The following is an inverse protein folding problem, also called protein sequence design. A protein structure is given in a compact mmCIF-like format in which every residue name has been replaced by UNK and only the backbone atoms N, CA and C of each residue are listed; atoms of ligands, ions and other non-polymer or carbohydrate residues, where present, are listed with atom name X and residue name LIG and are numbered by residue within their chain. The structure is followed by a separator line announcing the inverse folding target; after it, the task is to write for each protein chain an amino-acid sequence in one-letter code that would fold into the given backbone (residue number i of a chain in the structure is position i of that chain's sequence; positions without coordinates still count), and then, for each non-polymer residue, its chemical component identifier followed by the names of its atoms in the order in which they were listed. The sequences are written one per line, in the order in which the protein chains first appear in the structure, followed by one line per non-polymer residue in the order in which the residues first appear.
data_IF_127299858123
#
_entry.id   IF_127299858123
#
_cell.length_a   1.000
_cell.length_b   1.000
_cell.length_c   1.000
_cell.angle_alpha   90.00
_cell.angle_beta   90.00
_cell.angle_gamma   90.00
#
_symmetry.space_group_name_H-M   'P 1'
#
loop_
_entity.id
_entity.type
_entity.pdbx_description
1 polymer ?
#
# COMPACT_ATOMS: atom_id res chain seq x y z
N UNK A 1 10.50 10.16 42.53
CA UNK A 1 9.30 10.68 41.18
C UNK A 1 10.23 11.49 40.18
N UNK A 2 11.01 12.68 41.05
CA UNK A 2 11.77 13.22 40.04
C UNK A 2 13.34 12.38 38.76
N UNK A 3 13.56 10.95 39.28
CA UNK A 3 13.91 10.29 38.67
C UNK A 3 13.11 9.28 37.53
N UNK A 4 12.37 9.18 37.84
CA UNK A 4 10.80 8.44 36.63
C UNK A 4 10.61 9.35 36.03
N UNK A 5 10.75 11.08 36.10
CA UNK A 5 10.20 11.78 35.25
C UNK A 5 11.56 12.21 33.76
N UNK A 6 12.53 12.47 34.64
CA UNK A 6 13.77 12.52 34.14
C UNK A 6 14.46 11.44 33.22
N UNK A 7 14.04 10.09 33.53
CA UNK A 7 14.35 9.19 32.54
C UNK A 7 13.05 9.02 31.37
N UNK A 8 11.85 9.42 31.53
CA UNK A 8 10.58 9.45 30.92
C UNK A 8 10.92 10.88 29.65
N UNK A 9 11.16 11.58 30.16
CA UNK A 9 11.89 12.54 29.45
C UNK A 9 13.30 12.51 28.35
N UNK A 10 14.06 11.49 29.03
CA UNK A 10 15.24 11.02 28.21
C UNK A 10 14.33 10.46 26.97
N UNK A 11 14.14 9.29 27.12
CA UNK A 11 13.57 8.31 26.18
C UNK A 11 12.37 9.38 25.02
N UNK A 12 11.57 10.47 25.66
CA UNK A 12 11.10 11.17 24.22
C UNK A 12 11.64 11.78 23.57
N UNK A 13 13.52 12.40 24.17
CA UNK A 13 14.06 13.19 23.43
C UNK A 13 14.94 12.24 22.50
N UNK A 14 15.64 10.93 23.30
CA UNK A 14 16.29 10.14 21.88
C UNK A 14 15.17 9.40 20.90
N UNK A 15 13.77 9.25 21.09
CA UNK A 15 12.60 8.99 20.43
C UNK A 15 12.70 10.39 19.03
N UNK A 16 12.19 11.51 19.56
CA UNK A 16 12.40 12.48 18.26
C UNK A 16 13.94 12.98 18.06
N UNK A 17 15.06 12.80 18.19
CA UNK A 17 16.08 12.37 17.61
C UNK A 17 16.14 11.48 16.60
N UNK A 18 15.58 9.96 16.91
CA UNK A 18 15.47 9.05 15.84
C UNK A 18 14.76 9.33 14.69
N UNK A 19 13.29 9.89 15.16
CA UNK A 19 12.48 9.94 13.69
C UNK A 19 13.12 11.04 13.01
N UNK A 20 13.40 12.14 13.90
CA UNK A 20 14.25 13.46 12.50
C UNK A 20 15.39 12.65 11.66
N UNK A 21 16.05 11.89 11.73
CA UNK A 21 17.33 11.34 11.05
C UNK A 21 16.44 10.24 10.15
N UNK A 22 15.40 9.98 9.94
CA UNK A 22 14.91 8.99 9.27
C UNK A 22 13.51 9.82 7.94
N UNK A 23 13.49 11.21 8.61
CA UNK A 23 12.26 12.02 7.86
C UNK A 23 13.40 12.36 6.24
N UNK A 24 13.21 12.06 5.03
CA UNK A 24 13.13 12.38 3.85
C UNK A 24 11.82 12.97 3.32
N UNK A 25 11.80 14.33 3.94
CA UNK A 25 10.82 15.47 3.67
C UNK A 25 10.72 15.76 1.78
N UNK A 26 12.22 15.12 1.26
CA UNK A 26 12.43 16.43 -0.07
C UNK A 26 12.40 15.55 -1.17
N UNK A 27 11.68 14.80 -1.15
CA UNK A 27 11.27 13.79 -2.53
C UNK A 27 9.76 14.68 -3.07
N UNK A 28 9.95 15.60 -3.82
CA UNK A 28 8.85 16.00 -5.00
C UNK A 28 8.93 14.67 -5.88
N UNK A 29 8.64 13.68 -5.29
CA UNK A 29 7.70 12.88 -5.91
C UNK A 29 6.70 13.42 -6.74
N UNK A 30 6.49 14.04 -8.09
CA UNK A 30 6.13 14.40 -9.13
C UNK A 30 4.92 12.83 -9.60
N UNK A 31 3.91 12.56 -8.80
CA UNK A 31 3.70 11.31 -8.89
C UNK A 31 2.78 11.46 -10.26
N UNK A 32 3.08 10.69 -11.18
CA UNK A 32 2.21 11.11 -12.48
C UNK A 32 0.66 10.49 -12.40
N UNK A 33 0.37 9.88 -11.36
CA UNK A 33 -1.38 9.61 -11.26
C UNK A 33 -1.79 11.19 -10.63
N UNK A 34 -0.73 12.10 -9.88
CA UNK A 34 -1.70 13.42 -9.63
C UNK A 34 -2.01 14.17 -10.39
N UNK A 35 -1.34 14.50 -11.88
CA UNK A 35 -1.95 14.78 -12.85
C UNK A 35 -3.49 13.95 -13.30
N UNK A 36 -3.43 12.59 -13.88
CA UNK A 36 -4.38 11.88 -14.08
C UNK A 36 -5.40 11.87 -13.24
N UNK A 37 -5.72 12.16 -11.87
CA UNK A 37 -6.64 12.42 -10.59
C UNK A 37 -7.01 13.97 -10.82
N UNK A 38 -6.41 14.70 -10.99
CA UNK A 38 -6.70 15.90 -11.53
C UNK A 38 -7.66 16.38 -12.33
N UNK A 39 -7.26 16.26 -13.38
CA UNK A 39 -8.12 15.71 -14.79
C UNK A 39 -9.16 14.50 -14.78
N UNK A 40 -8.98 13.78 -14.16
CA UNK A 40 -10.37 12.95 -14.10
C UNK A 40 -11.52 13.56 -12.63
N UNK A 41 -11.39 14.29 -12.13
CA UNK A 41 -11.61 15.19 -10.81
C UNK A 41 -12.39 16.43 -11.62
N UNK A 42 -11.58 16.80 -12.39
CA UNK A 42 -12.80 18.04 -13.21
C UNK A 42 -13.82 17.28 -14.19
N UNK A 43 -13.54 16.10 -14.18
CA UNK A 43 -14.95 15.44 -15.53
C UNK A 43 -15.88 14.75 -15.19
N UNK A 44 -15.83 14.67 -13.24
CA UNK A 44 -17.30 13.97 -12.53
C UNK A 44 -17.60 15.38 -12.16
N UNK A 45 -19.01 15.48 -12.68
CA UNK A 45 -19.97 16.51 -11.84
C UNK A 45 -20.96 16.04 -10.50
N UNK A 46 -20.54 15.10 -10.84
CA UNK A 46 -21.37 14.07 -9.44
C UNK A 46 -20.85 13.23 -8.36
N UNK A 47 -20.91 14.31 -6.96
CA UNK A 47 -20.22 14.08 -6.09
C UNK A 47 -20.58 13.02 -5.15
N UNK A 48 -20.35 11.75 -5.68
CA UNK A 48 -20.13 10.50 -4.87
C UNK A 48 -18.67 10.94 -3.90
N UNK A 49 -18.76 10.34 -3.01
CA UNK A 49 -17.72 10.80 -1.98
C UNK A 49 -16.86 8.87 -2.82
N UNK A 50 -16.27 9.14 -4.01
CA UNK A 50 -15.63 7.97 -4.17
C UNK A 50 -14.47 8.03 -2.98
N UNK A 51 -13.64 6.65 -3.14
CA UNK A 51 -12.72 6.19 -2.02
C UNK A 51 -11.54 6.73 -2.66
N UNK A 52 -11.42 7.78 -2.64
CA UNK A 52 -10.03 8.79 -2.82
C UNK A 52 -8.91 8.11 -2.47
N UNK A 53 -9.05 7.65 -1.14
CA UNK A 53 -8.06 7.32 -0.71
C UNK A 53 -7.73 5.93 -1.43
N UNK A 54 -8.01 4.84 -1.31
CA UNK A 54 -8.49 3.30 -2.33
C UNK A 54 -7.85 3.56 -3.02
N UNK A 55 -8.32 4.46 -4.30
CA UNK A 55 -7.75 4.78 -5.47
C UNK A 55 -5.99 5.28 -5.75
N UNK A 56 -6.54 6.66 -4.59
CA UNK A 56 -4.74 7.09 -4.80
C UNK A 56 -4.08 5.86 -4.16
N UNK A 57 -4.06 4.69 -3.00
CA UNK A 57 -3.68 3.84 -3.11
C UNK A 57 -3.10 2.83 -4.04
N UNK A 58 -4.47 2.34 -4.93
CA UNK A 58 -4.17 1.31 -5.89
C UNK A 58 -3.44 2.12 -6.80
N UNK A 59 -3.21 3.00 -7.64
CA UNK A 59 -2.42 3.97 -8.15
C UNK A 59 -1.22 4.26 -8.16
N UNK A 60 -1.20 4.58 -6.83
CA UNK A 60 0.51 4.37 -6.15
C UNK A 60 1.45 3.08 -6.11
N UNK A 61 0.36 2.07 -5.79
CA UNK A 61 0.80 0.82 -6.21
C UNK A 61 1.00 0.47 -7.25
N UNK A 62 0.00 0.44 -8.80
CA UNK A 62 0.39 0.48 -10.00
C UNK A 62 1.57 1.13 -10.49
N UNK A 63 2.13 1.84 -9.85
CA UNK A 63 3.23 3.11 -10.40
C UNK A 63 4.28 2.16 -9.53
N UNK A 64 4.48 1.51 -8.53
CA UNK A 64 5.38 0.89 -7.96
C UNK A 64 5.99 -0.12 -8.65
N UNK A 65 4.07 -0.80 -9.62
CA UNK A 65 4.24 -2.32 -9.95
C UNK A 65 3.84 -2.11 -11.45
N UNK A 66 4.35 -1.59 -12.42
CA UNK A 66 3.62 -1.28 -13.51
C UNK A 66 3.35 -2.99 -13.97
N UNK A 67 1.78 -2.49 -14.77
CA UNK A 67 1.20 -3.73 -15.47
C UNK A 67 1.78 -4.16 -16.67
N UNK A 68 2.50 -5.40 -16.59
CA UNK A 68 3.04 -5.93 -17.87
C UNK A 68 1.29 -6.16 -19.60
N UNK A 69 1.77 -5.03 -20.17
CA UNK A 69 0.73 -5.27 -21.07
C UNK A 69 0.59 -6.48 -21.56
N UNK A 70 1.51 -7.13 -22.20
CA UNK A 70 1.39 -8.62 -22.85
C UNK A 70 0.80 -9.45 -21.94
N UNK A 71 1.37 -9.26 -20.88
CA UNK A 71 0.32 -10.79 -19.92
C UNK A 71 -0.97 -9.73 -18.56
N UNK A 72 -1.38 -8.68 -19.25
CA UNK A 72 -2.78 -8.52 -18.74
C UNK A 72 -3.29 -8.99 -18.64
N UNK A 73 -4.32 -9.25 -17.75
CA UNK A 73 -6.21 -9.57 -17.93
C UNK A 73 -7.09 -8.46 -17.77
N UNK A 74 -8.03 -8.65 -18.09
CA UNK A 74 -8.97 -7.81 -18.62
C UNK A 74 -9.19 -7.48 -17.23
N UNK A 75 -9.48 -8.08 -16.02
CA UNK A 75 -9.58 -7.47 -14.25
C UNK A 75 -8.05 -6.48 -14.32
N UNK A 76 -6.75 -6.73 -14.87
CA UNK A 76 -5.84 -5.82 -14.30
C UNK A 76 -6.51 -4.42 -15.05
N UNK A 77 -6.74 -4.68 -16.19
CA UNK A 77 -6.90 -3.25 -16.87
C UNK A 77 -8.30 -2.73 -16.50
N UNK A 78 -9.44 -3.32 -15.90
CA UNK A 78 -9.92 -2.44 -15.40
C UNK A 78 -9.96 -1.67 -13.79
N UNK A 79 -8.61 -2.23 -13.43
CA UNK A 79 -8.09 -1.10 -12.03
C UNK A 79 -7.77 0.32 -12.95
N UNK A 80 -7.71 0.59 -14.17
CA UNK A 80 -7.49 1.82 -14.70
C UNK A 80 -9.20 2.60 -14.95
N UNK A 81 -9.04 4.06 -14.34
CA UNK A 81 -10.73 4.44 -13.72
C UNK A 81 -10.71 5.52 -15.13
N UNK A 82 -9.57 5.99 -16.09
CA UNK A 82 -9.76 6.37 -17.05
C UNK A 82 -10.10 5.27 -18.53
N UNK A 83 -9.89 3.82 -17.98
CA UNK A 83 -10.30 2.86 -19.48
C UNK A 83 -11.20 2.64 -19.35
N UNK A 84 -12.21 2.49 -20.56
CA UNK A 84 -13.58 2.18 -20.45
C UNK A 84 -13.61 0.43 -20.98
N UNK A 85 -14.58 -0.34 -20.76
CA UNK A 85 -14.75 -1.68 -21.41
C UNK A 85 -14.23 -1.80 -23.17
N UNK A 86 -14.62 -0.74 -23.72
CA UNK A 86 -13.89 -0.97 -25.28
C UNK A 86 -12.82 -0.56 -25.51
N UNK A 87 -12.20 0.32 -24.83
CA UNK A 87 -10.39 0.42 -24.81
C UNK A 87 -9.87 -0.99 -24.33
N UNK A 88 -10.42 -1.40 -23.33
CA UNK A 88 -9.69 -2.42 -22.82
C UNK A 88 -10.30 -4.09 -24.07
N UNK A 89 -11.30 -4.01 -24.57
CA UNK A 89 -10.99 -5.15 -25.19
C UNK A 89 -10.30 -4.48 -27.12
N UNK A 90 -10.40 -3.48 -27.16
CA UNK A 90 -9.34 -3.17 -28.22
C UNK A 90 -7.87 -3.40 -28.14
N UNK A 91 -7.52 -3.09 -26.63
CA UNK A 91 -6.24 -3.60 -26.16
C UNK A 91 -5.94 -5.11 -25.86
N UNK A 92 -7.11 -5.64 -25.18
CA UNK A 92 -6.50 -7.55 -25.76
C UNK A 92 -6.98 -7.77 -27.20
N UNK A 93 -7.85 -7.32 -27.67
CA UNK A 93 -7.80 -7.69 -29.13
C UNK A 93 -6.58 -7.19 -30.15
N UNK A 94 -5.65 -6.14 -30.00
CA UNK A 94 -4.51 -5.98 -30.36
C UNK A 94 -3.54 -6.78 -30.41
N UNK A 95 -3.37 -7.54 -29.31
CA UNK A 95 -2.35 -8.22 -28.67
C UNK A 95 -2.77 -10.00 -29.16
N UNK A 96 -4.01 -9.95 -29.02
CA UNK A 96 -4.49 -11.51 -29.49
C UNK A 96 -3.98 -11.67 -30.93
N UNK A 97 -4.16 -10.15 -32.21
CA UNK A 97 -3.91 -10.16 -33.18
C UNK A 97 -2.39 -10.05 -33.93
N UNK A 98 -1.98 -9.04 -32.95
CA UNK A 98 -0.64 -8.47 -33.59
C UNK A 98 0.50 -9.38 -32.95
N UNK A 99 -0.19 -10.34 -31.83
CA UNK A 99 0.82 -11.10 -30.69
C UNK A 99 1.40 -9.91 -29.60
N UNK A 100 2.59 -10.31 -28.79
CA UNK A 100 2.99 -9.10 -27.95
C UNK A 100 3.23 -8.15 -28.53
N UNK A 101 3.25 -7.06 -28.10
CA UNK A 101 4.12 -5.49 -27.84
C UNK A 101 5.54 -5.65 -27.81
N UNK A 102 6.07 -4.63 -28.76
CA UNK A 102 7.88 -4.71 -28.45
C UNK A 102 7.93 -3.36 -27.82
N UNK A 103 7.17 -2.31 -27.53
CA UNK A 103 7.27 -1.17 -26.94
C UNK A 103 5.60 -0.13 -26.45
N UNK A 104 6.21 0.31 -25.55
CA UNK A 104 4.22 0.71 -25.41
C UNK A 104 3.96 2.22 -26.12
N UNK A 105 5.28 2.17 -27.29
CA UNK A 105 4.45 3.14 -27.85
C UNK A 105 3.93 2.38 -28.91
N UNK A 106 3.55 1.40 -29.20
CA UNK A 106 2.64 0.28 -30.07
C UNK A 106 0.71 0.78 -29.27
N UNK A 107 0.44 1.32 -28.27
CA UNK A 107 -0.23 1.82 -27.89
C UNK A 107 -1.06 2.54 -28.95
N UNK A 108 -0.47 3.57 -29.21
CA UNK A 108 -0.73 4.47 -30.40
C UNK A 108 -1.39 3.58 -31.70
N UNK A 109 -1.40 1.98 -32.00
CA UNK A 109 -1.83 1.48 -32.91
C UNK A 109 -3.15 1.13 -32.63
N UNK A 110 -3.76 1.03 -31.22
CA UNK A 110 -4.73 0.33 -30.30
C UNK A 110 -6.05 1.22 -31.08
N UNK A 111 -7.16 0.40 -31.58
CA UNK A 111 -8.14 1.37 -32.05
C UNK A 111 -8.84 2.02 -30.70
N UNK A 112 -9.69 3.42 -30.74
CA UNK A 112 -10.23 4.16 -30.04
C UNK A 112 -9.22 4.65 -28.99
N UNK A 113 -8.26 3.92 -28.59
CA UNK A 113 -7.20 4.71 -27.58
C UNK A 113 -6.61 5.89 -27.57
N UNK A 114 -7.31 7.21 -27.49
CA UNK A 114 -6.79 8.76 -28.01
C UNK A 114 -5.54 8.78 -26.84
N UNK A 115 -5.24 10.18 -27.31
CA UNK A 115 -3.55 10.38 -26.46
C UNK A 115 -3.39 10.70 -25.66
N UNK A 116 -4.63 11.34 -24.99
CA UNK A 116 -4.64 11.63 -23.51
C UNK A 116 -4.77 10.28 -22.74
N UNK A 117 -5.86 9.54 -23.04
CA UNK A 117 -5.68 8.44 -22.57
C UNK A 117 -4.48 7.51 -22.63
N UNK A 118 -3.46 7.67 -23.45
CA UNK A 118 -2.36 6.65 -23.86
C UNK A 118 -1.39 7.36 -22.91
N UNK A 119 -1.68 8.79 -22.73
CA UNK A 119 -0.56 9.54 -21.63
C UNK A 119 -0.76 9.32 -20.64
N UNK A 120 -2.25 9.27 -19.55
CA UNK A 120 -2.49 8.57 -18.60
C UNK A 120 -2.74 6.79 -18.31
N UNK A 121 -2.18 6.18 -19.31
CA UNK A 121 -1.50 4.71 -19.00
C UNK A 121 -0.28 4.51 -19.13
N UNK A 122 0.70 5.11 -19.68
CA UNK A 122 2.07 5.24 -19.65
C UNK A 122 2.76 5.10 -18.93
N UNK A 123 2.44 6.14 -17.25
CA UNK A 123 3.28 5.60 -16.15
C UNK A 123 2.94 4.36 -15.23
N UNK A 124 1.67 3.44 -15.16
CA UNK A 124 1.31 2.50 -15.32
C UNK A 124 1.40 1.10 -15.60
N UNK A 125 2.01 1.01 -16.89
CA UNK A 125 2.41 -0.11 -18.02
C UNK A 125 3.63 -0.37 -17.97
N UNK A 126 4.17 -1.31 -18.25
CA UNK A 126 5.27 -1.87 -18.93
C UNK A 126 4.84 -3.13 -20.04
N UNK A 127 5.85 -2.82 -21.00
CA UNK A 127 5.88 -4.05 -22.41
C UNK A 127 7.45 -4.84 -22.05
N UNK A 128 7.00 -5.67 -21.54
CA UNK A 128 7.95 -6.68 -21.25
C UNK A 128 7.75 -8.49 -21.90
N UNK A 129 8.90 -9.44 -22.74
CA UNK A 129 8.76 -10.04 -22.90
C UNK A 129 7.77 -11.60 -22.34
N UNK A 130 6.91 -12.12 -22.42
CA UNK A 130 6.35 -12.79 -21.57
C UNK A 130 7.11 -14.17 -21.92
N UNK A 131 8.08 -14.20 -21.37
CA UNK A 131 8.97 -15.28 -20.53
C UNK A 131 8.05 -16.45 -19.95
N UNK A 132 7.91 -17.93 -20.75
CA UNK A 132 7.36 -18.78 -19.77
C UNK A 132 7.57 -19.21 -18.76
N UNK A 133 6.93 -18.64 -17.34
CA UNK A 133 7.38 -18.68 -16.19
C UNK A 133 8.39 -17.82 -15.46
N UNK A 134 7.51 -16.83 -15.20
CA UNK A 134 8.46 -15.94 -14.10
C UNK A 134 7.80 -16.61 -13.05
N UNK A 135 9.38 -17.12 -12.37
CA UNK A 135 9.69 -17.68 -11.27
C UNK A 135 10.06 -16.71 -10.48
N UNK A 136 8.64 -16.59 -9.22
CA UNK A 136 9.14 -15.39 -8.57
C UNK A 136 9.71 -16.19 -7.42
N UNK A 137 11.04 -15.55 -7.24
CA UNK A 137 12.12 -16.12 -6.32
C UNK A 137 11.72 -15.89 -4.92
N UNK A 138 11.72 -16.46 -3.41
CA UNK A 138 11.53 -15.81 -2.81
C UNK A 138 12.32 -14.58 -2.11
N UNK A 139 13.43 -14.44 -2.89
CA UNK A 139 14.40 -13.06 -2.37
C UNK A 139 13.79 -12.11 -3.26
N UNK A 140 13.07 -11.93 -4.43
CA UNK A 140 12.19 -11.26 -4.50
C UNK A 140 11.29 -10.51 -3.96
N UNK A 141 10.40 -11.56 -3.25
CA UNK A 141 9.22 -11.52 -2.55
C UNK A 141 9.64 -10.80 -1.25
N UNK A 142 10.56 -11.09 -0.89
CA UNK A 142 11.43 -10.52 0.34
C UNK A 142 11.80 -9.20 0.40
N UNK A 143 12.21 -8.62 -1.01
CA UNK A 143 13.21 -7.74 -1.34
C UNK A 143 11.91 -6.55 -1.42
N UNK A 144 10.96 -7.11 -2.50
CA UNK A 144 10.23 -6.22 -2.80
C UNK A 144 8.81 -6.31 -2.46
N UNK A 145 8.51 -7.19 -1.27
CA UNK A 145 7.29 -6.80 -0.80
C UNK A 145 6.89 -5.41 0.18
N UNK A 146 5.78 -5.29 0.32
CA UNK A 146 5.26 -3.89 0.99
C UNK A 146 5.07 -4.38 2.67
N UNK A 147 5.73 -3.62 3.35
CA UNK A 147 5.71 -3.96 4.60
C UNK A 147 5.15 -3.37 5.44
N UNK A 148 4.09 -2.93 6.15
CA UNK A 148 3.31 -2.41 7.02
C UNK A 148 3.30 -2.92 8.54
N UNK A 149 3.28 -1.88 9.44
CA UNK A 149 3.84 -2.15 11.11
C UNK A 149 2.70 -1.09 11.48
N UNK A 150 1.49 -1.58 12.38
CA UNK A 150 0.91 -0.73 13.31
C UNK A 150 0.72 -1.25 14.71
N UNK A 151 1.31 -0.01 15.22
CA UNK A 151 1.45 -0.03 16.82
C UNK A 151 -0.17 1.02 17.39
N UNK A 152 -0.35 0.22 18.71
CA UNK A 152 -0.68 1.05 19.74
C UNK A 152 -0.68 0.47 20.80
N UNK A 153 -0.32 1.72 22.08
CA UNK A 153 0.10 1.82 23.28
C UNK A 153 -1.15 2.85 23.87
N UNK A 154 -2.10 2.20 24.59
CA UNK A 154 -3.08 3.01 25.49
C UNK A 154 -2.36 3.08 27.15
N UNK A 155 -2.37 4.35 27.47
CA UNK A 155 -1.85 4.17 29.03
C UNK A 155 -2.79 5.14 29.51
N UNK A 156 -2.88 4.72 30.63
CA UNK A 156 -4.36 5.25 31.45
C UNK A 156 -3.76 6.38 32.27
N UNK A 157 -4.13 7.23 32.33
CA UNK A 157 -3.65 8.83 33.05
C UNK A 157 -4.44 8.26 34.70
N UNK A 158 -5.34 7.31 34.99
CA UNK A 158 -6.05 7.39 36.40
C UNK A 158 -6.02 6.33 36.49
N UNK A 159 -5.74 5.89 37.81
CA UNK A 159 -6.57 4.24 38.61
C UNK A 159 -7.74 3.98 38.18
N UNK A 160 -8.18 3.35 37.19
CA UNK A 160 -9.43 2.21 37.07
C UNK A 160 -9.64 1.50 38.43
N UNK A 161 -10.70 1.78 38.43
CA UNK A 161 -11.67 0.76 39.59
C UNK A 161 -11.37 -0.59 39.78
N UNK A 162 -10.88 -1.16 38.84
CA UNK A 162 -10.82 -2.87 38.30
C UNK A 162 -9.37 -3.12 38.59
N UNK A 163 -8.77 -2.08 39.08
CA UNK A 163 -7.35 -3.02 39.12
C UNK A 163 -6.74 -2.78 40.84
N UNK A 164 -7.76 -2.92 41.53
CA UNK A 164 -7.53 -2.46 43.16
C UNK A 164 -7.69 -3.85 43.66
N UNK A 165 -7.93 -4.99 42.96
CA UNK A 165 -7.58 -6.22 43.50
C UNK A 165 -6.70 -7.33 42.35
N UNK A 166 -6.04 -7.96 42.77
CA UNK A 166 -5.56 -8.95 41.91
C UNK A 166 -4.83 -8.85 40.63
N UNK A 167 -4.40 -7.80 40.03
CA UNK A 167 -3.15 -7.49 38.71
C UNK A 167 -2.08 -8.05 38.85
N UNK A 168 -1.66 -8.96 37.95
CA UNK A 168 -0.61 -9.40 38.16
C UNK A 168 0.20 -8.95 36.94
N UNK A 169 0.22 -7.59 35.86
CA UNK A 169 0.77 -6.91 35.03
C UNK A 169 0.51 -5.24 35.32
N UNK A 170 1.15 -4.60 34.13
CA UNK A 170 0.66 -3.42 33.88
C UNK A 170 -0.64 -2.97 33.37
N UNK A 171 -0.95 -1.98 33.83
CA UNK A 171 -2.20 -1.22 32.70
C UNK A 171 -2.36 -0.68 31.53
N UNK A 172 -1.14 -1.06 30.88
CA UNK A 172 -1.11 -0.32 29.69
C UNK A 172 -1.49 -2.16 28.65
N UNK A 173 -2.32 -1.06 27.75
CA UNK A 173 -2.72 -1.96 26.63
C UNK A 173 -2.03 -1.52 25.91
N UNK A 174 -1.11 -2.85 24.78
CA UNK A 174 -0.34 -3.12 24.04
C UNK A 174 -1.23 -3.83 22.84
N UNK A 175 -0.88 -3.07 21.36
CA UNK A 175 -1.52 -4.05 20.11
C UNK A 175 -0.12 -4.16 19.11
N UNK A 176 0.08 -4.84 18.50
CA UNK A 176 1.30 -4.62 16.86
C UNK A 176 0.10 -5.69 15.84
N UNK A 177 0.46 -5.00 14.83
CA UNK A 177 0.07 -5.61 13.69
C UNK A 177 0.98 -5.48 12.71
N UNK A 178 1.40 -6.53 11.85
CA UNK A 178 2.62 -6.32 10.50
C UNK A 178 1.81 -6.90 9.88
N UNK A 179 1.89 -6.62 8.81
CA UNK A 179 1.48 -7.41 7.44
C UNK A 179 2.52 -7.20 6.41
N UNK A 180 2.74 -7.97 5.29
CA UNK A 180 3.80 -8.49 4.50
C UNK A 180 2.42 -8.71 3.08
N UNK A 181 2.89 -7.99 2.09
CA UNK A 181 1.85 -7.95 0.85
C UNK A 181 2.98 -8.07 -0.63
N UNK A 182 3.22 -8.39 -1.60
CA UNK A 182 3.92 -8.98 -2.30
C UNK A 182 2.74 -9.66 -3.99
N UNK A 183 2.46 -8.54 -4.83
CA UNK A 183 0.98 -8.26 -5.34
C UNK A 183 0.48 -9.47 -5.58
N UNK A 184 -0.74 -9.13 -5.94
CA UNK A 184 -1.66 -10.07 -6.03
C UNK A 184 -1.07 -11.75 -5.56
N UNK A 185 -0.53 -11.94 -5.25
CA UNK A 185 0.48 -13.62 -5.33
C UNK A 185 0.18 -13.52 -3.45
N UNK A 186 0.67 -12.99 -2.66
CA UNK A 186 1.06 -13.34 -1.45
C UNK A 186 0.68 -11.98 -0.31
N UNK A 187 0.08 -13.12 0.77
CA UNK A 187 -0.32 -11.93 2.01
C UNK A 187 -0.19 -12.85 2.94
N UNK A 188 0.62 -12.28 3.85
CA UNK A 188 0.89 -12.48 5.38
C UNK A 188 0.90 -11.40 6.28
N UNK A 189 0.43 -11.75 7.23
CA UNK A 189 0.50 -10.55 9.12
C UNK A 189 0.27 -11.79 9.49
N UNK A 190 1.04 -10.96 10.82
CA UNK A 190 0.90 -11.43 12.29
C UNK A 190 0.69 -10.00 13.19
N UNK A 191 -0.37 -10.62 14.21
CA UNK A 191 -0.91 -9.66 14.82
C UNK A 191 -0.67 -10.29 16.86
N UNK A 192 0.00 -9.47 17.37
CA UNK A 192 0.35 -9.61 18.46
C UNK A 192 -0.18 -8.70 19.83
N UNK A 193 -1.81 -8.96 20.51
CA UNK A 193 -2.10 -8.81 21.25
C UNK A 193 -2.35 -8.48 22.83
N UNK A 194 -1.67 -7.28 23.66
CA UNK A 194 -1.85 -7.87 25.03
C UNK A 194 -2.45 -6.37 25.44
N UNK A 195 -3.24 -7.08 26.27
CA UNK A 195 -4.52 -6.98 27.55
C UNK A 195 -3.47 -5.65 28.21
N UNK A 196 -4.30 -5.21 28.62
CA UNK A 196 -4.27 -3.97 30.06
C UNK A 196 -4.15 -5.54 31.43
N UNK A 197 -3.30 -5.45 32.06
CA UNK A 197 -3.30 -6.41 33.83
C UNK A 197 -2.65 -7.43 33.06
N UNK A 198 -2.31 -8.26 32.06
CA UNK A 198 -2.33 -9.27 31.81
C UNK A 198 -0.31 -9.63 31.65
N UNK A 199 0.54 -10.62 32.25
CA UNK A 199 1.59 -10.75 32.32
C UNK A 199 1.97 -10.95 30.73
N UNK A 200 3.05 -10.35 30.26
CA UNK A 200 3.77 -10.76 28.65
C UNK A 200 3.80 -12.10 28.71
N UNK A 201 3.64 -13.07 28.04
CA UNK A 201 3.43 -14.44 27.25
C UNK A 201 3.04 -15.14 28.81
N UNK A 202 2.45 -14.95 29.83
CA UNK A 202 1.29 -15.91 30.48
C UNK A 202 0.32 -16.71 29.84
N UNK A 203 0.65 -17.91 29.30
CA UNK A 203 -0.17 -18.82 29.03
C UNK A 203 -0.87 -19.49 30.24
N UNK A 204 -1.75 -18.67 31.24
CA UNK A 204 -2.52 -18.81 32.35
C UNK A 204 -4.03 -17.61 32.11
N UNK A 205 -4.73 -18.28 30.82
CA UNK A 205 -6.19 -18.19 31.60
C UNK A 205 -6.56 -18.87 32.38
N UNK A 206 -7.24 -19.08 34.13
CA UNK A 206 -7.78 -19.62 34.66
C UNK A 206 -8.97 -18.77 35.13
#
# INVERSE_FOLDING_TARGET
MNESISILSIFLLVNMTLITSTCHAQNRSDYPWEEVMENLSISDEEGDIRNWENELEELTDLVNNPVNINSATKEQLQRFPFLNDVQIENLLAYIYIHGSMQTVYELQLVEELDRQTIQYLLPFVCVEPVDKKESVTLKQILKYGKHEAVTRMDVPLYKRKGYEKNYLGPAVYNSVKYGFHYREKVYAGIVAEKDSGEPFGALHNK
#
